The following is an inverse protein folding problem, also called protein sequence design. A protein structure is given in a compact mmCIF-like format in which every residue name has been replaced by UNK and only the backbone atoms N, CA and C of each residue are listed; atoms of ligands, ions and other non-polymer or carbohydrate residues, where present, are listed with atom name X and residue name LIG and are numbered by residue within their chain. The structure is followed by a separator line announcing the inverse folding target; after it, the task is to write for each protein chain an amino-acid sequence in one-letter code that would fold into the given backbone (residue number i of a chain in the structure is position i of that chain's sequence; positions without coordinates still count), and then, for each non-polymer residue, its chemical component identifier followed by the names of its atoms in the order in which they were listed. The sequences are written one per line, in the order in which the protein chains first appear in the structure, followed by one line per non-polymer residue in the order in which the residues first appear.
data_IF_287806512301
#
_entry.id   IF_287806512301
#
_cell.length_a   1.000
_cell.length_b   1.000
_cell.length_c   1.000
_cell.angle_alpha   90.00
_cell.angle_beta   90.00
_cell.angle_gamma   90.00
#
_symmetry.space_group_name_H-M   'P 1'
#
loop_
_entity.id
_entity.type
_entity.pdbx_description
1 polymer ?
#
# COMPACT_ATOMS: atom_id res chain seq x y z
N UNK A 1 -19.62 -11.80 4.65
CA UNK A 1 -18.88 -11.20 3.32
C UNK A 1 -17.72 -10.43 3.51
N UNK A 2 -16.17 -10.42 2.93
CA UNK A 2 -14.72 -9.56 3.68
C UNK A 2 -15.09 -8.49 3.14
N UNK A 3 -14.48 -7.69 4.16
CA UNK A 3 -14.74 -6.34 3.91
C UNK A 3 -13.90 -6.18 2.44
N UNK A 4 -14.77 -4.94 1.39
CA UNK A 4 -14.34 -4.49 0.45
C UNK A 4 -13.75 -2.88 0.36
N UNK A 5 -12.57 -2.88 -0.21
CA UNK A 5 -11.71 -2.05 0.22
C UNK A 5 -11.25 -1.12 -1.25
N UNK A 6 -11.56 0.28 -1.42
CA UNK A 6 -10.74 0.69 -3.17
C UNK A 6 -9.52 1.22 -3.09
N UNK A 7 -8.77 1.29 -1.63
CA UNK A 7 -7.68 1.21 -2.06
C UNK A 7 -6.51 0.64 -0.59
N UNK A 8 -5.45 0.57 -0.59
CA UNK A 8 -4.61 0.70 0.85
C UNK A 8 -3.79 1.91 1.02
N UNK A 9 -4.10 2.25 2.27
CA UNK A 9 -3.35 3.67 2.62
C UNK A 9 -2.01 3.25 3.73
N UNK A 10 -0.50 3.18 3.90
CA UNK A 10 0.00 2.98 4.39
C UNK A 10 0.58 4.03 5.04
N UNK A 11 0.35 4.79 6.70
CA UNK A 11 1.11 5.26 7.28
C UNK A 11 2.54 4.99 7.58
N UNK A 12 3.38 5.56 6.98
CA UNK A 12 4.93 4.60 7.59
C UNK A 12 5.82 6.26 7.90
N UNK A 13 4.82 7.51 8.16
CA UNK A 13 5.61 8.73 8.60
C UNK A 13 6.72 8.64 10.01
N UNK A 14 6.09 8.03 10.30
CA UNK A 14 6.88 7.67 11.78
C UNK A 14 8.29 6.96 11.49
N UNK A 15 8.53 6.64 10.37
CA UNK A 15 9.32 5.34 10.02
C UNK A 15 10.28 6.02 9.41
N UNK A 16 11.79 5.83 8.83
CA UNK A 16 13.01 5.98 8.03
C UNK A 16 13.00 6.07 6.86
N UNK A 17 11.29 5.98 6.21
CA UNK A 17 10.79 5.26 5.38
C UNK A 17 11.84 6.40 3.90
N UNK A 18 12.57 5.34 3.25
CA UNK A 18 13.05 6.07 1.64
C UNK A 18 11.65 5.37 0.37
N UNK A 19 11.80 6.46 -0.86
CA UNK A 19 11.04 6.75 -1.65
C UNK A 19 11.45 5.50 -2.82
N UNK A 20 10.38 4.73 -3.33
CA UNK A 20 10.91 3.71 -4.41
C UNK A 20 10.29 3.97 -5.40
N UNK A 21 10.62 3.71 -6.78
CA UNK A 21 9.52 3.50 -7.61
C UNK A 21 8.81 1.92 -7.47
N UNK A 22 9.04 0.73 -7.20
CA UNK A 22 8.86 -0.40 -6.73
C UNK A 22 8.65 -1.54 -5.18
N UNK A 23 8.61 -0.42 -4.44
CA UNK A 23 8.31 -1.03 -3.05
C UNK A 23 7.26 -1.67 -2.87
N UNK A 24 7.75 -3.02 -1.86
CA UNK A 24 6.59 -4.39 -1.64
C UNK A 24 6.31 -3.47 -0.65
N UNK A 25 4.87 -4.49 -0.29
CA UNK A 25 4.34 -4.31 0.72
C UNK A 25 4.24 -5.57 1.90
N UNK A 26 4.63 -6.11 2.33
CA UNK A 26 5.00 -7.04 3.43
C UNK A 26 3.97 -7.16 4.91
N UNK A 27 3.56 -8.30 5.17
CA UNK A 27 3.06 -8.30 6.62
C UNK A 27 4.31 -9.08 7.46
N UNK A 28 3.95 -8.39 8.81
CA UNK A 28 4.91 -9.25 9.81
C UNK A 28 5.38 -10.51 9.34
N UNK A 29 5.11 -11.22 9.13
CA UNK A 29 5.67 -12.58 9.11
C UNK A 29 6.52 -12.79 7.36
N UNK A 30 6.97 -11.85 6.67
CA UNK A 30 7.36 -11.32 5.60
C UNK A 30 6.43 -11.85 4.30
N UNK A 31 5.31 -12.16 4.69
CA UNK A 31 4.84 -12.31 3.07
C UNK A 31 4.26 -11.55 2.35
N UNK A 32 4.62 -11.05 1.40
CA UNK A 32 4.22 -10.04 0.04
C UNK A 32 2.81 -10.12 0.03
N UNK A 33 2.18 -8.72 0.40
CA UNK A 33 1.19 -8.72 0.24
C UNK A 33 0.69 -7.85 -1.27
N UNK A 34 1.84 -6.74 -1.54
CA UNK A 34 2.17 -6.18 -2.55
C UNK A 34 3.21 -6.15 -3.13
N UNK A 35 3.64 -6.71 -4.16
CA UNK A 35 4.53 -6.70 -5.12
C UNK A 35 4.80 -6.35 -6.20
N UNK A 36 5.67 -5.82 -7.09
CA UNK A 36 6.06 -5.81 -8.80
C UNK A 36 5.78 -6.85 -9.44
N UNK A 37 5.51 -8.39 -8.34
CA UNK A 37 5.57 -9.09 -9.51
C UNK A 37 4.09 -9.43 -9.52
N UNK A 38 3.51 -8.91 -8.80
CA UNK A 38 1.57 -9.17 -8.89
C UNK A 38 0.95 -8.06 -9.76
N UNK A 39 2.04 -6.96 -10.01
CA UNK A 39 1.09 -5.55 -11.01
C UNK A 39 1.72 -6.27 -12.31
N UNK A 40 0.26 -5.68 -13.21
CA UNK A 40 1.19 -5.70 -14.55
C UNK A 40 1.89 -4.26 -15.07
N UNK A 41 2.73 -4.72 -16.03
CA UNK A 41 3.69 -3.49 -16.63
C UNK A 41 2.26 -2.22 -17.07
N UNK A 42 1.67 -2.53 -17.75
CA UNK A 42 0.26 -1.84 -18.38
C UNK A 42 -0.26 -0.92 -17.14
N UNK A 43 -0.82 -1.60 -15.97
CA UNK A 43 -1.04 -1.33 -14.60
C UNK A 43 -0.13 0.06 -13.86
N UNK A 44 1.40 -0.54 -13.80
CA UNK A 44 1.96 0.43 -13.31
C UNK A 44 2.45 2.12 -14.16
N UNK A 45 2.50 1.54 -15.56
CA UNK A 45 2.53 2.51 -16.24
C UNK A 45 1.54 3.67 -16.54
N UNK A 46 0.24 3.42 -16.37
CA UNK A 46 -1.18 3.85 -16.69
C UNK A 46 -1.31 4.60 -15.49
N UNK A 47 -1.18 4.27 -14.39
CA UNK A 47 -1.66 4.43 -13.03
C UNK A 47 -0.59 4.75 -12.23
N UNK A 48 0.51 4.78 -12.58
CA UNK A 48 2.02 4.48 -11.30
C UNK A 48 1.93 3.67 -10.51
N UNK A 49 3.10 2.99 -10.09
CA UNK A 49 2.68 1.66 -9.16
C UNK A 49 2.16 2.13 -7.64
N UNK A 50 2.94 3.03 -7.12
CA UNK A 50 2.65 4.11 -5.79
C UNK A 50 2.61 5.64 -5.67
N UNK A 51 1.71 5.92 -5.20
CA UNK A 51 1.90 7.10 -4.51
C UNK A 51 2.23 7.26 -3.24
N UNK A 52 3.12 8.81 -3.15
CA UNK A 52 4.11 9.23 -2.13
C UNK A 52 3.16 10.34 -1.75
N UNK A 53 2.46 10.45 -0.25
CA UNK A 53 1.71 11.92 0.12
C UNK A 53 1.60 11.81 1.22
N UNK A 54 2.07 13.20 2.21
CA UNK A 54 2.43 13.49 3.53
C UNK A 54 1.52 13.65 4.34
N UNK A 55 0.24 13.62 4.11
CA UNK A 55 -0.28 13.67 5.32
C UNK A 55 -1.89 12.83 4.34
N UNK A 56 -2.82 12.46 5.92
CA UNK A 56 -3.38 11.70 5.84
C UNK A 56 -5.42 11.89 4.82
N UNK A 57 -5.40 13.07 5.28
CA UNK A 57 -6.29 13.97 4.49
C UNK A 57 -5.84 14.53 3.27
N UNK A 58 -4.45 14.67 2.63
CA UNK A 58 -4.19 14.73 1.12
C UNK A 58 -4.55 12.84 0.62
N UNK A 59 -4.77 11.93 1.35
CA UNK A 59 -4.63 10.98 0.66
C UNK A 59 -5.81 9.89 0.82
N UNK A 60 -6.85 10.52 1.64
CA UNK A 60 -8.12 10.66 2.11
C UNK A 60 -8.97 11.52 0.34
N UNK A 61 -8.07 12.39 0.13
CA UNK A 61 -9.07 13.50 -0.53
C UNK A 61 -8.53 13.11 -2.26
N UNK A 62 -7.37 12.18 -2.32
CA UNK A 62 -6.73 11.66 -3.41
C UNK A 62 -7.94 10.50 -4.52
N UNK A 63 -8.15 11.01 -5.69
CA UNK A 63 -9.09 9.58 -6.77
C UNK A 63 -8.38 8.71 -6.27
N UNK A 64 -6.66 8.35 -5.95
CA UNK A 64 -6.47 7.08 -5.89
C UNK A 64 -7.20 6.45 -4.28
N UNK A 65 -7.35 6.94 -3.58
CA UNK A 65 -7.81 5.87 -2.30
C UNK A 65 -9.55 5.92 -2.19
N UNK A 66 -10.29 6.38 -3.53
CA UNK A 66 -11.43 6.56 -3.88
C UNK A 66 -12.60 6.02 -2.60
N UNK A 67 -13.29 5.62 -2.35
CA UNK A 67 -14.73 6.08 -1.35
C UNK A 67 -14.35 5.40 -0.08
N UNK A 68 -13.42 4.00 0.11
CA UNK A 68 -13.27 3.64 1.17
C UNK A 68 -11.71 2.52 1.28
N UNK A 69 -10.85 3.73 1.35
CA UNK A 69 -9.53 3.37 1.56
C UNK A 69 -9.58 2.45 2.70
N UNK A 70 -8.68 1.23 3.02
CA UNK A 70 -8.01 1.02 4.24
C UNK A 70 -6.88 1.58 4.77
N UNK A 71 -7.20 2.60 5.59
CA UNK A 71 -6.07 2.79 6.68
C UNK A 71 -5.35 1.94 7.47
N UNK A 72 -3.89 1.66 6.90
CA UNK A 72 -3.37 0.74 8.34
C UNK A 72 -1.75 2.01 9.00
N UNK A 73 -1.03 1.31 9.69
CA UNK A 73 0.17 1.64 10.48
C UNK A 73 1.00 1.09 10.22
N UNK A 74 1.91 1.48 9.12
CA UNK A 74 2.90 0.42 9.07
C UNK A 74 3.95 0.00 10.33
N UNK A 75 4.44 -1.06 10.72
CA UNK A 75 5.13 -1.21 12.14
C UNK A 75 6.59 -1.47 12.09
N UNK A 76 7.20 -0.61 10.87
CA UNK A 76 8.66 -0.96 10.49
C UNK A 76 8.85 -1.12 8.64
N UNK A 77 10.13 -1.03 8.58
CA UNK A 77 10.52 -0.69 7.01
C UNK A 77 11.87 -2.10 6.85
N UNK A 78 11.99 -2.47 5.81
CA UNK A 78 12.63 -3.32 5.33
C UNK A 78 13.21 -3.44 4.07
N UNK A 79 14.10 -4.43 3.38
CA UNK A 79 14.52 -4.81 2.47
C UNK A 79 16.34 -3.74 3.03
N UNK A 80 17.12 -4.06 1.65
CA UNK A 80 18.63 -3.28 1.43
C UNK A 80 18.41 -1.86 1.84
N UNK A 81 17.86 -1.38 1.20
CA UNK A 81 17.06 -0.18 1.17
C UNK A 81 16.04 -0.01 2.61
N UNK A 82 15.32 0.73 2.92
CA UNK A 82 14.71 1.27 3.93
C UNK A 82 13.06 1.22 2.85
N UNK A 83 12.48 0.97 2.06
CA UNK A 83 11.38 0.99 1.39
C UNK A 83 10.16 0.02 1.06
N UNK A 84 10.49 -1.05 1.68
CA UNK A 84 9.42 -1.86 2.12
C UNK A 84 8.99 -1.95 3.23
N UNK A 85 6.97 -1.19 3.38
CA UNK A 85 6.66 -1.18 4.86
C UNK A 85 6.26 -2.44 5.11
N UNK A 86 6.34 -2.57 6.58
CA UNK A 86 5.48 -4.24 6.59
C UNK A 86 4.30 -3.75 7.68
N UNK A 87 3.38 -4.49 7.57
CA UNK A 87 1.92 -3.96 8.22
C UNK A 87 1.80 -5.34 8.95
N UNK A 88 0.62 -5.03 10.12
CA UNK A 88 0.47 -6.28 10.92
C UNK A 88 -0.21 -7.24 9.92
N UNK A 89 -0.11 -8.91 10.81
CA UNK A 89 -1.24 -9.62 9.92
C UNK A 89 -2.10 -9.92 9.96
N UNK A 90 -3.04 -9.09 10.90
CA UNK A 90 -4.45 -8.91 11.18
C UNK A 90 -4.96 -8.26 9.36
N UNK A 91 -4.22 -7.11 9.29
CA UNK A 91 -4.17 -6.14 8.21
C UNK A 91 -3.97 -6.44 7.00
N UNK A 92 -3.06 -7.67 6.76
CA UNK A 92 -2.20 -8.02 5.60
C UNK A 92 -4.04 -9.16 5.42
N UNK A 93 -4.36 -10.21 5.86
CA UNK A 93 -5.40 -11.03 6.06
C UNK A 93 -6.84 -9.75 5.90
N UNK A 94 -7.02 -8.83 6.14
CA UNK A 94 -8.54 -8.38 5.70
C UNK A 94 -8.48 -8.09 4.48
N UNK A 95 -7.10 -6.91 3.69
CA UNK A 95 -7.28 -6.92 2.68
C UNK A 95 -7.33 -7.89 1.73
N UNK A 96 -6.04 -8.96 2.10
CA UNK A 96 -6.66 -10.23 1.09
C UNK A 96 -7.72 -11.16 1.54
N UNK A 97 -8.81 -10.59 2.06
CA UNK A 97 -10.14 -11.65 1.94
C UNK A 97 -10.61 -11.17 0.95
N UNK A 98 -11.28 -9.78 0.23
CA UNK A 98 -11.21 -9.63 -0.89
C UNK A 98 -10.92 -9.60 -2.36
N UNK A 99 -11.71 -10.41 -3.29
CA UNK A 99 -11.28 -9.94 -4.89
C UNK A 99 -11.30 -8.66 -5.10
N UNK A 100 -12.29 -7.83 -5.28
CA UNK A 100 -12.34 -6.61 -4.97
C UNK A 100 -10.93 -5.61 -4.96
N UNK A 101 -10.58 -5.97 -3.51
CA UNK A 101 -9.76 -5.17 -2.82
C UNK A 101 -8.36 -5.87 -3.73
N UNK A 102 -8.23 -6.82 -3.94
CA UNK A 102 -6.87 -7.49 -4.54
C UNK A 102 -6.86 -6.67 -5.84
N UNK A 103 -8.30 -6.53 -6.50
CA UNK A 103 -8.33 -6.25 -7.81
C UNK A 103 -7.47 -4.22 -7.99
N UNK A 104 -8.16 -4.11 -6.79
CA UNK A 104 -8.28 -2.56 -6.54
C UNK A 104 -6.35 -2.15 -6.18
N UNK A 105 -5.91 -3.47 -5.43
CA UNK A 105 -4.24 -3.39 -5.64
C UNK A 105 -3.47 -3.56 -6.79
N UNK A 106 -4.17 -4.53 -7.46
CA UNK A 106 -3.56 -4.58 -9.09
C UNK A 106 -3.69 -3.67 -9.96
N UNK A 107 -4.50 -2.81 -9.57
CA UNK A 107 -4.70 -1.29 -10.48
C UNK A 107 -4.13 -0.03 -9.48
N UNK A 108 -3.29 -0.69 -8.79
CA UNK A 108 -1.93 0.17 -8.30
C UNK A 108 -2.86 1.73 -7.18
N UNK A 109 -4.09 1.00 -6.29
CA UNK A 109 -4.35 1.71 -5.70
C UNK A 109 -3.97 1.47 -4.23
N UNK A 110 -2.86 2.13 -4.47
CA UNK A 110 -2.08 1.99 -3.24
C UNK A 110 -1.29 3.52 -2.90
N UNK A 111 -1.29 3.89 -1.85
CA UNK A 111 -0.66 5.37 -0.65
C UNK A 111 0.16 4.93 0.42
N UNK A 112 1.21 5.55 -0.11
CA UNK A 112 2.12 5.90 1.02
C UNK A 112 2.43 6.89 1.88
N UNK A 113 1.58 6.67 3.56
CA UNK A 113 2.47 7.60 3.67
C UNK A 113 3.95 8.24 3.95
N UNK A 114 4.74 9.55 3.87
CA UNK A 114 6.06 9.72 4.68
C UNK A 114 6.10 10.73 4.92
N UNK A 115 6.66 11.16 5.97
CA UNK A 115 7.46 12.06 6.48
C UNK A 115 8.61 12.72 5.31
N UNK A 116 9.18 13.86 5.42
CA UNK A 116 10.09 14.27 4.31
C UNK A 116 11.16 13.71 4.25
#
# INVERSE_FOLDING_TARGET
MAAEFTSLIVDARHLKLEVALFPEILSEEGNSLYSPYFVSKENAVNHGYVSYMKTPEEAFRSQIAGNKPYFVTALGVTGHYPVNPVIAGEDARKILASMKTKTALKNCRVIILKDK
#
